data_IF_054121869120
#
_entry.id   IF_054121869120
#
_cell.length_a   1.000
_cell.length_b   1.000
_cell.length_c   1.000
_cell.angle_alpha   90.00
_cell.angle_beta   90.00
_cell.angle_gamma   90.00
#
_symmetry.space_group_name_H-M   'P 1'
#
loop_
_entity.id
_entity.type
_entity.pdbx_description
1 polymer ?
#
# COMPACT_ATOMS: atom_id res chain seq x y z
N UNK A 1 -12.66 21.92 -6.20
CA UNK A 1 -13.36 21.63 -7.10
C UNK A 1 -13.54 20.38 -7.79
N UNK A 2 -14.41 19.64 -8.32
CA UNK A 2 -14.46 18.77 -8.65
C UNK A 2 -14.23 18.39 -10.29
N UNK A 3 -13.49 17.56 -9.91
CA UNK A 3 -12.71 16.36 -11.52
C UNK A 3 -13.90 16.23 -12.38
N UNK A 4 -14.39 17.05 -13.26
CA UNK A 4 -15.14 16.75 -14.62
C UNK A 4 -14.16 15.52 -15.92
N UNK A 5 -14.87 14.40 -15.92
CA UNK A 5 -14.82 13.22 -17.11
C UNK A 5 -15.76 13.53 -18.19
N UNK A 6 -15.22 13.62 -19.12
CA UNK A 6 -16.11 13.36 -20.64
C UNK A 6 -16.57 12.06 -20.91
N UNK A 7 -17.40 11.32 -20.79
CA UNK A 7 -18.03 10.29 -21.62
C UNK A 7 -18.53 10.31 -23.18
N UNK A 8 -18.49 9.57 -23.94
CA UNK A 8 -18.93 9.53 -25.23
C UNK A 8 -19.59 7.87 -25.13
N UNK A 9 -21.20 8.00 -25.29
CA UNK A 9 -21.75 6.73 -25.42
C UNK A 9 -22.60 6.52 -27.02
N UNK A 10 -22.27 5.38 -27.28
CA UNK A 10 -23.37 5.01 -28.59
C UNK A 10 -24.36 4.40 -28.22
N UNK A 11 -25.43 4.39 -29.16
CA UNK A 11 -26.42 3.96 -28.89
C UNK A 11 -26.96 2.49 -29.74
N UNK A 12 -27.35 1.72 -29.12
CA UNK A 12 -27.99 -0.10 -29.45
C UNK A 12 -26.53 -0.52 -29.05
N UNK A 13 -25.10 0.10 -27.85
CA UNK A 13 -24.48 -0.80 -27.27
C UNK A 13 -24.12 -0.93 -25.76
N UNK A 14 -24.26 -1.44 -24.95
CA UNK A 14 -23.82 -1.39 -23.40
C UNK A 14 -22.98 -1.08 -23.22
N UNK A 15 -22.11 0.66 -23.01
CA UNK A 15 -21.17 0.39 -22.40
C UNK A 15 -20.95 0.94 -20.63
N UNK A 16 -19.22 0.03 -20.03
CA UNK A 16 -19.29 -0.24 -19.23
C UNK A 16 -18.68 0.77 -19.08
N UNK A 17 -18.67 1.57 -17.54
CA UNK A 17 -17.82 2.56 -17.27
C UNK A 17 -17.51 2.68 -15.84
N UNK A 18 -15.81 2.80 -15.88
CA UNK A 18 -15.70 2.95 -14.19
C UNK A 18 -15.79 4.43 -13.82
N UNK A 19 -16.60 5.02 -12.76
CA UNK A 19 -16.76 6.01 -11.93
C UNK A 19 -16.39 6.33 -10.81
N UNK A 20 -15.19 7.53 -10.60
CA UNK A 20 -14.52 7.87 -8.97
C UNK A 20 -15.62 8.43 -8.11
N UNK A 21 -15.71 7.91 -7.40
CA UNK A 21 -16.65 8.90 -6.10
C UNK A 21 -15.92 10.26 -5.95
N UNK A 22 -16.94 11.12 -5.67
CA UNK A 22 -16.01 12.88 -5.92
C UNK A 22 -15.51 13.31 -6.85
N UNK A 23 -15.89 12.77 -8.40
CA UNK A 23 -15.95 13.28 -9.28
C UNK A 23 -17.21 13.37 -10.15
N UNK A 24 -17.12 13.85 -11.87
CA UNK A 24 -18.38 14.09 -12.05
C UNK A 24 -18.45 13.59 -13.96
N UNK A 25 -19.31 13.02 -13.72
CA UNK A 25 -18.92 12.46 -15.56
C UNK A 25 -19.74 13.09 -16.83
N UNK A 26 -19.80 13.84 -17.36
CA UNK A 26 -19.99 14.57 -18.63
C UNK A 26 -20.47 13.91 -19.81
N UNK A 27 -21.89 13.93 -20.36
CA UNK A 27 -22.02 13.07 -21.36
C UNK A 27 -22.70 14.20 -22.50
N UNK A 28 -22.22 14.15 -23.53
CA UNK A 28 -22.85 15.17 -24.70
C UNK A 28 -24.16 14.04 -25.34
N UNK A 29 -25.22 14.51 -25.36
CA UNK A 29 -26.31 13.75 -25.35
C UNK A 29 -26.94 13.69 -27.06
N UNK A 30 -26.53 15.37 -27.42
CA UNK A 30 -26.42 15.33 -28.95
C UNK A 30 -25.56 14.60 -30.15
N UNK A 31 -23.99 14.24 -29.27
CA UNK A 31 -22.84 13.76 -29.68
C UNK A 31 -23.51 12.33 -30.30
N UNK A 32 -24.35 11.44 -28.91
CA UNK A 32 -24.32 10.64 -29.01
C UNK A 32 -25.75 9.82 -29.40
N UNK A 33 -27.36 10.84 -30.21
CA UNK A 33 -28.31 10.64 -30.05
C UNK A 33 -27.70 10.26 -32.13
N UNK A 34 -29.02 8.74 -32.33
CA UNK A 34 -29.03 8.64 -33.60
C UNK A 34 -29.53 9.81 -34.50
N UNK A 35 -29.44 10.17 -35.89
CA UNK A 35 -29.98 10.82 -36.69
C UNK A 35 -31.59 10.67 -36.55
N UNK A 36 -32.12 12.38 -36.63
CA UNK A 36 -33.68 12.55 -36.60
C UNK A 36 -33.88 12.64 -34.81
N UNK A 37 -32.98 12.57 -33.96
CA UNK A 37 -33.60 12.30 -32.43
C UNK A 37 -34.08 14.27 -32.38
N UNK A 38 -35.28 13.91 -31.31
CA UNK A 38 -35.64 15.72 -31.28
C UNK A 38 -35.77 15.21 -29.86
N UNK A 39 -35.58 14.33 -28.91
CA UNK A 39 -36.00 13.94 -27.46
C UNK A 39 -35.83 13.53 -27.27
N UNK A 40 -35.22 13.35 -25.60
CA UNK A 40 -34.62 11.94 -25.06
C UNK A 40 -35.58 11.81 -23.42
N UNK A 41 -34.99 10.99 -23.13
CA UNK A 41 -35.62 10.50 -21.73
C UNK A 41 -33.94 9.75 -20.69
N UNK A 42 -34.27 10.03 -19.48
CA UNK A 42 -32.97 9.50 -18.75
C UNK A 42 -33.95 8.38 -17.85
N UNK A 43 -33.69 7.69 -17.69
CA UNK A 43 -34.31 6.65 -16.70
C UNK A 43 -32.64 5.91 -15.74
N UNK A 44 -33.01 6.16 -14.58
CA UNK A 44 -31.74 5.77 -13.60
C UNK A 44 -32.12 4.90 -12.68
N UNK A 45 -31.60 3.76 -12.33
CA UNK A 45 -31.63 3.10 -11.32
C UNK A 45 -31.30 3.51 -9.61
N UNK A 46 -31.41 2.89 -8.84
CA UNK A 46 -31.12 3.57 -7.23
C UNK A 46 -29.88 3.80 -7.00
N UNK A 47 -29.19 5.26 -6.43
CA UNK A 47 -28.06 5.26 -5.87
C UNK A 47 -27.53 6.51 -7.17
N UNK A 48 -27.80 6.66 -8.16
CA UNK A 48 -27.30 7.52 -9.17
C UNK A 48 -27.78 8.64 -9.10
N UNK A 49 -27.43 9.93 -9.21
CA UNK A 49 -27.56 10.70 -9.04
C UNK A 49 -27.00 11.45 -10.72
N UNK A 50 -28.05 12.51 -11.18
CA UNK A 50 -27.57 13.14 -12.74
C UNK A 50 -28.23 14.82 -12.81
N UNK A 51 -27.50 15.53 -13.34
CA UNK A 51 -28.54 16.23 -13.55
C UNK A 51 -27.93 17.10 -15.31
N UNK A 52 -28.86 18.07 -15.90
CA UNK A 52 -29.22 17.96 -17.30
C UNK A 52 -28.90 19.77 -17.35
N UNK A 53 -27.90 20.05 -18.45
CA UNK A 53 -27.50 22.06 -18.51
C UNK A 53 -27.84 21.84 -20.09
N UNK A 54 -28.49 22.62 -20.56
CA UNK A 54 -29.49 23.70 -19.30
C UNK A 54 -30.19 22.83 -18.53
N UNK A 55 -30.76 23.57 -17.75
CA UNK A 55 -31.80 23.27 -16.85
C UNK A 55 -33.28 23.12 -17.25
N UNK A 56 -33.62 22.13 -17.42
CA UNK A 56 -35.23 22.09 -18.18
C UNK A 56 -36.35 22.93 -17.05
N UNK A 57 -36.91 23.73 -18.15
CA UNK A 57 -38.40 24.57 -17.46
C UNK A 57 -38.62 23.02 -16.28
N UNK A 58 -39.28 23.81 -15.54
CA UNK A 58 -39.95 23.27 -14.18
C UNK A 58 -40.98 22.05 -14.82
N UNK A 59 -40.97 20.58 -14.37
CA UNK A 59 -41.66 19.43 -14.44
C UNK A 59 -43.30 19.17 -13.96
N UNK A 60 -44.39 18.75 -14.45
CA UNK A 60 -45.55 18.35 -14.60
C UNK A 60 -45.58 16.71 -14.64
N UNK A 61 -44.87 16.40 -15.08
CA UNK A 61 -45.02 15.17 -15.88
C UNK A 61 -43.61 14.39 -16.37
N UNK A 62 -43.30 13.40 -16.59
CA UNK A 62 -42.49 12.36 -16.83
C UNK A 62 -42.71 12.23 -18.50
N UNK A 63 -42.52 13.14 -19.65
CA UNK A 63 -42.65 13.18 -20.62
C UNK A 63 -40.73 13.37 -21.01
N UNK A 64 -40.66 12.90 -22.40
CA UNK A 64 -39.58 13.17 -22.89
C UNK A 64 -38.74 14.68 -22.71
N UNK A 65 -37.42 15.09 -22.57
CA UNK A 65 -37.35 16.56 -22.84
C UNK A 65 -36.22 16.87 -24.13
N UNK A 66 -36.72 18.36 -24.67
CA UNK A 66 -36.46 18.63 -26.44
C UNK A 66 -34.56 18.39 -26.28
N UNK A 67 -34.04 17.45 -26.84
CA UNK A 67 -32.75 17.43 -27.41
C UNK A 67 -31.85 18.58 -28.37
N UNK A 68 -31.66 19.59 -27.20
CA UNK A 68 -30.94 20.66 -27.89
C UNK A 68 -29.12 20.09 -28.30
N UNK A 69 -28.32 20.90 -29.34
CA UNK A 69 -27.17 20.89 -29.72
C UNK A 69 -26.08 21.03 -28.10
N UNK A 70 -26.69 22.44 -27.43
CA UNK A 70 -25.86 22.24 -25.81
C UNK A 70 -26.11 21.04 -24.68
N UNK A 71 -27.07 19.62 -25.39
CA UNK A 71 -27.86 19.07 -23.92
C UNK A 71 -26.61 18.63 -22.99
N UNK A 72 -25.91 18.51 -22.27
CA UNK A 72 -25.00 17.89 -21.66
C UNK A 72 -25.80 17.29 -20.25
N UNK A 73 -25.78 15.99 -19.65
CA UNK A 73 -25.75 15.00 -19.32
C UNK A 73 -24.30 14.92 -17.97
N UNK A 74 -24.54 15.39 -16.70
CA UNK A 74 -24.00 15.47 -15.65
C UNK A 74 -24.29 13.85 -14.74
N UNK A 75 -23.61 12.66 -14.94
CA UNK A 75 -23.75 11.92 -14.06
C UNK A 75 -22.97 11.81 -12.56
N UNK A 76 -23.39 11.56 -11.34
CA UNK A 76 -22.84 11.23 -9.77
C UNK A 76 -23.29 10.28 -9.46
N UNK A 77 -22.01 9.65 -8.33
CA UNK A 77 -22.68 9.04 -7.62
C UNK A 77 -21.87 9.20 -6.06
N UNK A 78 -22.09 8.93 -5.29
CA UNK A 78 -22.16 9.43 -3.84
C UNK A 78 -20.97 8.18 -3.18
N UNK A 79 -21.51 6.81 -3.61
CA UNK A 79 -20.91 5.64 -2.79
C UNK A 79 -20.61 4.73 -3.96
N UNK A 80 -19.58 4.18 -3.48
CA UNK A 80 -18.81 2.85 -4.45
C UNK A 80 -20.08 1.28 -4.32
N UNK A 81 -19.47 1.31 -4.84
CA UNK A 81 -20.66 0.02 -6.09
C UNK A 81 -20.54 -1.41 -5.04
N UNK A 82 -20.83 -2.29 -4.95
CA UNK A 82 -20.77 -3.55 -3.64
C UNK A 82 -20.33 -4.75 -5.28
N UNK A 83 -20.86 -4.46 -6.40
CA UNK A 83 -20.31 -5.57 -7.37
C UNK A 83 -20.15 -4.86 -8.60
N UNK A 84 -19.50 -5.62 -9.43
CA UNK A 84 -18.96 -5.08 -11.01
C UNK A 84 -20.67 -4.57 -12.10
N UNK A 85 -20.71 -3.74 -12.17
CA UNK A 85 -21.88 -3.47 -12.85
C UNK A 85 -23.19 -3.23 -12.57
N UNK A 86 -22.99 -2.75 -11.30
CA UNK A 86 -24.26 -2.54 -10.06
C UNK A 86 -25.40 -1.68 -10.35
N UNK A 87 -24.91 -0.63 -10.98
CA UNK A 87 -25.73 0.65 -11.32
C UNK A 87 -25.96 0.65 -12.85
N UNK A 88 -27.01 1.35 -13.15
CA UNK A 88 -27.45 1.21 -14.72
C UNK A 88 -28.30 2.79 -14.88
N UNK A 89 -28.02 3.29 -15.45
CA UNK A 89 -28.59 4.70 -16.28
C UNK A 89 -28.34 4.15 -17.61
N UNK A 90 -30.17 4.65 -18.34
CA UNK A 90 -30.30 4.51 -19.59
C UNK A 90 -30.79 6.00 -20.21
N UNK A 91 -30.48 6.12 -21.57
CA UNK A 91 -31.17 7.32 -22.41
C UNK A 91 -31.47 6.83 -23.87
N UNK A 92 -32.72 6.84 -23.37
CA UNK A 92 -33.61 6.51 -24.99
C UNK A 92 -34.00 8.12 -25.36
N UNK A 93 -33.93 7.45 -26.91
CA UNK A 93 -33.87 9.07 -28.23
C UNK A 93 -34.84 9.03 -28.77
N UNK A 94 -35.57 10.07 -28.76
CA UNK A 94 -36.92 9.65 -29.65
C UNK A 94 -36.85 10.63 -30.83
N UNK A 95 -37.21 10.59 -31.73
CA UNK A 95 -38.02 11.08 -33.24
C UNK A 95 -39.31 11.77 -32.94
N UNK A 96 -40.03 11.50 -34.08
CA UNK A 96 -41.11 12.32 -34.40
C UNK A 96 -42.69 11.23 -33.50
N UNK A 97 -43.74 11.89 -32.84
CA UNK A 97 -44.85 11.19 -32.53
C UNK A 97 -44.12 10.35 -31.30
N UNK A 98 -42.78 10.58 -30.59
CA UNK A 98 -42.26 9.38 -29.68
C UNK A 98 -41.94 8.68 -30.02
N UNK A 99 -41.96 8.21 -31.27
CA UNK A 99 -41.22 6.92 -32.23
C UNK A 99 -39.85 6.46 -31.18
N UNK A 100 -39.35 5.29 -30.70
CA UNK A 100 -37.89 5.41 -30.22
C UNK A 100 -36.99 4.80 -31.48
N UNK A 101 -36.01 5.94 -31.08
CA UNK A 101 -34.68 5.83 -32.40
C UNK A 101 -33.96 4.86 -32.12
N UNK A 102 -33.72 4.97 -30.41
CA UNK A 102 -32.27 4.42 -30.34
C UNK A 102 -32.00 4.36 -28.53
N UNK A 103 -31.55 3.65 -27.98
CA UNK A 103 -31.44 3.53 -26.69
C UNK A 103 -29.65 2.79 -26.24
N UNK A 104 -29.00 4.64 -25.72
CA UNK A 104 -27.99 4.42 -24.77
C UNK A 104 -27.62 3.66 -23.56
N UNK A 105 -27.54 2.58 -23.08
CA UNK A 105 -27.04 1.93 -21.89
C UNK A 105 -25.88 2.26 -21.27
N UNK A 106 -25.42 2.32 -20.26
CA UNK A 106 -24.52 2.80 -19.21
C UNK A 106 -24.88 1.91 -18.12
N UNK A 107 -23.63 0.87 -17.97
CA UNK A 107 -23.25 0.19 -16.80
C UNK A 107 -21.92 0.61 -16.08
N UNK A 108 -22.22 1.15 -14.75
CA UNK A 108 -21.68 1.97 -13.99
C UNK A 108 -21.09 1.11 -12.88
N UNK A 109 -19.50 1.15 -12.71
CA UNK A 109 -19.31 0.56 -11.47
C UNK A 109 -18.44 1.60 -10.52
N UNK A 110 -18.89 2.05 -9.50
CA UNK A 110 -18.33 3.77 -8.83
C UNK A 110 -17.21 2.59 -7.83
N UNK A 111 -16.09 3.27 -8.03
CA UNK A 111 -14.49 2.95 -7.28
C UNK A 111 -14.72 4.05 -6.04
N UNK A 112 -14.73 3.88 -4.79
CA UNK A 112 -14.52 4.89 -3.98
C UNK A 112 -13.33 5.51 -4.13
N UNK A 113 -13.07 7.29 -3.98
CA UNK A 113 -11.93 7.55 -3.81
C UNK A 113 -11.09 6.96 -2.25
N UNK A 114 -10.34 6.85 -2.07
CA UNK A 114 -9.60 6.44 -0.70
C UNK A 114 -9.52 8.07 -0.49
N UNK A 115 -9.67 8.14 0.86
CA UNK A 115 -9.95 9.11 1.70
C UNK A 115 -7.94 9.69 2.29
N UNK A 116 -7.73 8.33 1.72
CA UNK A 116 -5.79 8.68 1.87
C UNK A 116 -5.41 7.67 0.24
N UNK A 117 -4.65 8.36 -0.65
CA UNK A 117 -4.45 7.61 -1.33
C UNK A 117 -3.67 6.15 -1.54
N UNK A 118 -3.37 5.91 0.28
CA UNK A 118 -2.36 4.51 0.53
C UNK A 118 -3.60 3.73 1.05
N UNK A 119 -4.70 4.34 1.15
CA UNK A 119 -5.54 3.64 1.99
C UNK A 119 -6.06 2.70 0.97
N UNK A 120 -6.25 2.88 -0.56
CA UNK A 120 -6.95 1.66 -1.43
C UNK A 120 -5.80 0.99 -1.48
N UNK A 121 -4.97 0.86 -1.36
CA UNK A 121 -3.48 -0.24 -1.25
C UNK A 121 -3.22 -1.48 -0.40
N UNK A 122 -3.86 -1.04 0.73
CA UNK A 122 -4.21 -1.40 1.57
C UNK A 122 -5.32 -2.48 1.61
N UNK A 123 -5.58 -2.23 0.39
CA UNK A 123 -6.76 -3.71 0.63
C UNK A 123 -6.87 -4.26 -0.98
N UNK A 124 -6.04 -4.01 -1.60
CA UNK A 124 -5.49 -4.38 -2.69
C UNK A 124 -5.98 -6.25 -3.23
N UNK A 125 -6.52 -7.60 -2.05
CA UNK A 125 -7.38 -8.36 -2.43
C UNK A 125 -8.62 -7.73 -1.34
N UNK A 126 -10.03 -8.33 -1.98
CA UNK A 126 -11.43 -8.09 -1.93
C UNK A 126 -11.30 -9.39 0.09
N UNK A 127 -9.57 -9.89 0.30
CA UNK A 127 -9.63 -10.92 1.25
C UNK A 127 -8.17 -10.23 1.49
N UNK A 128 -8.20 -9.29 1.79
CA UNK A 128 -6.37 -9.02 2.55
C UNK A 128 -6.89 -8.47 4.17
N UNK A 129 -6.03 -9.09 5.17
CA UNK A 129 -6.19 -9.13 5.96
C UNK A 129 -6.33 -7.85 6.31
N UNK A 130 -6.38 -7.45 8.09
CA UNK A 130 -6.72 -5.83 8.41
C UNK A 130 -6.62 -6.48 10.21
N UNK A 131 -6.24 -5.48 10.72
CA UNK A 131 -6.42 -4.94 11.93
C UNK A 131 -8.03 -5.36 12.16
N UNK A 132 -8.36 -5.80 13.19
CA UNK A 132 -10.09 -5.68 13.60
C UNK A 132 -10.50 -4.54 13.86
N UNK A 133 -11.73 -3.93 13.10
CA UNK A 133 -12.23 -2.42 13.40
C UNK A 133 -12.43 -2.07 14.68
N UNK A 134 -12.58 -3.11 15.86
CA UNK A 134 -12.74 -2.66 17.04
C UNK A 134 -11.54 -1.87 17.62
N UNK A 135 -10.23 -2.83 17.92
CA UNK A 135 -9.05 -1.57 17.88
C UNK A 135 -8.63 -1.07 17.07
N UNK A 136 -9.09 -0.47 15.70
CA UNK A 136 -8.69 0.30 14.86
C UNK A 136 -9.45 1.31 15.21
N UNK A 137 -10.70 2.13 15.47
CA UNK A 137 -11.75 3.05 15.99
C UNK A 137 -11.22 3.10 17.56
N UNK A 138 -10.82 2.01 18.37
CA UNK A 138 -10.23 2.19 19.67
C UNK A 138 -8.87 3.51 19.49
N UNK A 139 -7.91 2.59 18.65
CA UNK A 139 -6.60 3.73 18.51
C UNK A 139 -7.01 4.90 18.07
N UNK A 140 -7.43 5.05 16.54
CA UNK A 140 -8.06 6.35 16.44
C UNK A 140 -9.14 7.21 17.67
N UNK A 141 -9.78 7.11 18.48
CA UNK A 141 -10.58 7.33 19.21
C UNK A 141 -9.75 8.42 20.38
N UNK A 142 -8.53 7.85 20.04
CA UNK A 142 -7.58 8.62 21.48
C UNK A 142 -6.77 9.89 21.04
N UNK A 143 -7.04 9.90 19.64
CA UNK A 143 -6.70 11.58 18.60
C UNK A 143 -5.41 12.00 19.12
N UNK A 144 -4.79 11.73 20.04
CA UNK A 144 -3.16 12.40 20.75
C UNK A 144 -1.95 11.53 20.00
N UNK A 145 -2.22 10.65 18.71
CA UNK A 145 -1.34 10.01 18.38
C UNK A 145 -1.87 9.19 16.63
N UNK A 146 -2.72 10.34 16.34
CA UNK A 146 -2.86 9.76 14.88
C UNK A 146 -2.21 8.79 13.64
N UNK A 147 -3.13 7.85 14.53
CA UNK A 147 -2.40 6.77 13.70
C UNK A 147 -2.33 6.52 12.00
N UNK A 148 -1.36 6.13 11.62
CA UNK A 148 -1.47 5.69 10.43
C UNK A 148 -0.98 4.43 9.76
N UNK A 149 -1.80 4.13 8.81
CA UNK A 149 -1.82 2.87 8.73
C UNK A 149 -0.94 2.57 6.87
N UNK A 150 -0.08 1.66 7.28
CA UNK A 150 0.83 1.08 6.72
C UNK A 150 0.60 -0.69 6.29
N UNK A 151 1.38 -0.86 4.87
CA UNK A 151 1.04 -2.34 4.59
C UNK A 151 2.23 -3.65 4.75
N UNK A 152 1.16 -4.15 5.37
CA UNK A 152 2.03 -5.40 5.98
C UNK A 152 1.22 -6.62 5.19
N UNK A 153 0.20 -6.52 4.93
CA UNK A 153 -0.30 -7.60 4.35
C UNK A 153 0.24 -8.86 3.32
N UNK A 154 1.54 -8.41 3.18
CA UNK A 154 3.03 -9.21 2.24
C UNK A 154 3.42 -10.01 3.30
N UNK A 155 3.23 -10.07 4.33
CA UNK A 155 4.61 -10.80 5.02
C UNK A 155 3.69 -11.94 5.98
N UNK A 156 4.02 -13.19 5.79
CA UNK A 156 2.58 -14.11 6.54
C UNK A 156 2.48 -13.99 7.85
N UNK A 157 3.51 -13.26 8.87
CA UNK A 157 2.75 -12.98 10.52
C UNK A 157 1.79 -11.70 9.76
N UNK A 158 2.66 -10.94 9.05
CA UNK A 158 1.81 -9.65 8.63
C UNK A 158 1.96 -8.75 9.81
N UNK A 159 3.22 -8.46 10.55
CA UNK A 159 3.36 -7.33 11.10
C UNK A 159 4.37 -6.42 11.08
N UNK A 160 4.62 -5.41 11.49
CA UNK A 160 5.21 -4.13 11.20
C UNK A 160 6.32 -3.71 11.48
N UNK A 161 7.00 -4.37 12.86
CA UNK A 161 7.86 -4.61 13.30
C UNK A 161 9.04 -5.96 12.56
N UNK A 162 8.53 -6.98 11.61
CA UNK A 162 8.99 -7.64 10.96
C UNK A 162 10.15 -6.86 9.45
N UNK A 163 9.63 -5.59 9.12
CA UNK A 163 10.07 -4.70 8.27
C UNK A 163 10.72 -2.95 8.55
N UNK A 164 10.03 -3.05 9.86
CA UNK A 164 10.79 -1.11 10.15
C UNK A 164 11.06 -1.13 11.74
N UNK A 165 11.72 -0.28 11.92
CA UNK A 165 11.65 -0.15 13.46
C UNK A 165 12.39 1.55 13.43
N UNK A 166 12.31 2.35 14.92
CA UNK A 166 13.03 3.22 15.10
C UNK A 166 14.36 3.28 16.13
N UNK A 167 15.67 3.87 15.75
CA UNK A 167 16.43 4.11 16.38
C UNK A 167 16.98 5.77 17.38
N UNK A 168 17.58 5.84 18.46
CA UNK A 168 17.54 7.77 18.78
C UNK A 168 18.84 7.50 17.88
N UNK A 169 19.11 8.73 17.25
CA UNK A 169 19.79 9.14 16.58
C UNK A 169 20.38 10.76 16.67
N UNK A 170 21.91 11.05 16.19
CA UNK A 170 21.97 12.74 16.57
C UNK A 170 21.20 13.42 14.89
N UNK A 171 20.79 14.52 15.49
CA UNK A 171 20.39 15.26 14.21
C UNK A 171 18.74 15.83 14.48
N UNK A 172 18.28 17.16 13.84
CA UNK A 172 17.06 17.70 14.16
C UNK A 172 16.03 16.61 14.50
N UNK A 173 15.69 15.76 14.24
CA UNK A 173 15.03 14.81 14.42
C UNK A 173 14.85 13.68 16.03
N UNK A 174 16.03 14.04 15.93
CA UNK A 174 16.56 13.12 16.97
C UNK A 174 16.60 11.49 16.50
N UNK A 175 16.34 10.86 15.87
CA UNK A 175 15.83 9.33 15.52
C UNK A 175 16.50 9.22 14.01
N UNK A 176 16.65 7.65 13.90
CA UNK A 176 15.98 7.35 12.19
C UNK A 176 15.03 6.58 12.32
N UNK A 177 14.59 6.07 10.64
CA UNK A 177 13.92 5.27 10.54
C UNK A 177 14.82 3.86 10.07
N UNK A 178 14.93 3.17 10.49
CA UNK A 178 15.39 1.87 9.84
C UNK A 178 14.46 1.04 9.44
N UNK A 179 14.66 0.71 7.75
CA UNK A 179 13.93 -0.27 7.15
C UNK A 179 14.83 -1.68 6.76
N UNK A 180 14.05 -2.70 6.36
CA UNK A 180 14.51 -4.22 5.97
C UNK A 180 14.58 -3.63 4.45
N UNK A 181 15.83 -4.10 4.22
CA UNK A 181 15.96 -4.00 2.54
C UNK A 181 16.70 -4.85 1.50
N UNK A 182 15.75 -5.63 0.63
CA UNK A 182 16.18 -6.92 -0.04
C UNK A 182 17.30 -6.23 -0.99
N UNK A 183 17.37 -4.93 -1.63
CA UNK A 183 18.12 -4.04 -1.95
C UNK A 183 19.35 -3.97 -1.75
N UNK A 184 19.82 -3.63 -0.14
CA UNK A 184 21.12 -3.24 0.47
C UNK A 184 21.31 -4.44 0.62
N UNK A 185 20.48 -5.63 0.56
CA UNK A 185 20.61 -7.14 1.03
C UNK A 185 21.75 -7.64 -0.17
N UNK A 186 21.09 -7.66 -1.64
CA UNK A 186 21.73 -7.94 -2.88
C UNK A 186 23.09 -7.32 -3.02
N UNK A 187 23.05 -5.92 -2.88
CA UNK A 187 24.39 -5.56 -2.92
C UNK A 187 25.28 -5.70 -2.33
N UNK A 188 24.97 -6.04 -0.81
CA UNK A 188 26.28 -6.59 0.19
C UNK A 188 26.78 -8.07 -0.72
N UNK A 189 25.63 -8.69 -0.75
CA UNK A 189 26.23 -10.15 -1.45
C UNK A 189 27.08 -10.24 -2.45
N UNK A 190 26.64 -9.18 -3.45
CA UNK A 190 26.90 -8.62 -4.53
C UNK A 190 28.54 -8.30 -4.64
N UNK A 191 28.90 -7.42 -3.60
CA UNK A 191 30.16 -6.82 -3.14
C UNK A 191 31.09 -7.90 -2.62
N UNK A 192 30.48 -9.26 -1.86
CA UNK A 192 30.96 -9.58 -0.94
C UNK A 192 31.63 -11.20 -2.32
N UNK A 193 30.86 -11.42 -3.51
CA UNK A 193 31.13 -12.33 -4.73
C UNK A 193 31.93 -11.49 -4.82
N UNK A 194 32.15 -10.09 -5.41
CA UNK A 194 33.25 -9.39 -6.39
C UNK A 194 33.98 -8.88 -5.99
N UNK A 195 34.17 -9.75 -4.32
CA UNK A 195 35.69 -9.43 -3.77
C UNK A 195 36.36 -10.98 -3.43
N UNK A 196 35.93 -11.65 -3.84
CA UNK A 196 36.20 -13.08 -3.94
C UNK A 196 35.66 -14.03 -2.34
N UNK A 197 34.74 -13.35 -2.34
CA UNK A 197 33.91 -14.31 -1.23
C UNK A 197 32.79 -14.98 -1.34
N UNK A 198 32.64 -15.15 -2.99
CA UNK A 198 31.39 -16.31 -3.34
C UNK A 198 30.82 -17.60 -2.60
N UNK A 199 31.79 -18.07 -2.49
CA UNK A 199 32.04 -19.35 -1.66
C UNK A 199 31.96 -19.54 -0.05
N UNK A 200 31.86 -17.62 1.01
CA UNK A 200 31.42 -17.95 1.68
C UNK A 200 29.92 -18.22 2.47
N UNK A 201 30.20 -19.17 3.16
CA UNK A 201 28.88 -20.13 3.73
C UNK A 201 27.56 -19.07 4.66
N UNK A 202 26.83 -19.06 4.67
CA UNK A 202 25.43 -18.44 5.43
C UNK A 202 25.50 -19.83 6.52
N UNK A 203 24.43 -19.58 7.48
CA UNK A 203 24.08 -20.40 8.48
C UNK A 203 25.13 -21.37 9.05
N UNK A 204 26.26 -21.10 9.08
CA UNK A 204 27.20 -21.55 10.09
C UNK A 204 26.82 -21.86 11.46
N UNK A 205 26.92 -23.68 11.82
CA UNK A 205 26.63 -24.40 13.42
C UNK A 205 24.90 -24.15 13.49
N UNK A 206 24.13 -23.80 12.36
CA UNK A 206 22.98 -24.13 12.51
C UNK A 206 22.63 -25.47 11.96
N UNK A 207 23.25 -26.60 11.66
CA UNK A 207 22.68 -27.31 10.56
C UNK A 207 23.06 -27.61 9.31
N UNK A 208 23.72 -28.16 8.77
CA UNK A 208 24.14 -28.92 6.99
C UNK A 208 23.05 -28.01 5.89
N UNK A 209 21.69 -28.64 6.41
CA UNK A 209 20.64 -28.56 5.36
C UNK A 209 20.25 -26.99 5.60
N UNK A 210 20.95 -26.22 6.10
CA UNK A 210 20.74 -24.44 6.43
C UNK A 210 21.89 -23.71 5.49
N UNK A 211 22.96 -24.59 4.99
CA UNK A 211 24.00 -24.22 4.99
C UNK A 211 23.53 -23.78 3.25
N UNK A 212 23.97 -21.91 2.92
CA UNK A 212 24.23 -22.03 1.65
C UNK A 212 25.76 -20.77 1.80
N UNK A 213 25.80 -20.68 0.08
CA UNK A 213 26.96 -19.98 0.01
C UNK A 213 26.55 -18.78 -0.70
N UNK A 214 27.27 -17.53 -0.73
CA UNK A 214 27.07 -16.13 -1.43
C UNK A 214 26.72 -16.62 -2.90
N UNK A 215 27.30 -17.23 -3.48
CA UNK A 215 27.25 -17.88 -5.20
C UNK A 215 25.51 -18.52 -5.35
N UNK A 216 25.33 -19.05 -4.28
CA UNK A 216 24.34 -20.65 -4.21
C UNK A 216 23.49 -19.36 -4.40
N UNK A 217 23.21 -18.27 -3.21
CA UNK A 217 22.28 -17.34 -3.15
C UNK A 217 21.94 -16.72 -4.41
N UNK A 218 22.81 -15.93 -4.80
CA UNK A 218 22.74 -14.87 -5.46
C UNK A 218 22.54 -15.26 -7.38
N UNK A 219 22.80 -17.08 -7.30
CA UNK A 219 22.18 -17.95 -8.34
C UNK A 219 20.67 -18.06 -8.41
N UNK A 220 20.49 -18.06 -6.86
CA UNK A 220 18.75 -18.39 -7.36
C UNK A 220 17.65 -16.91 -7.93
N UNK A 221 17.54 -17.03 -9.09
CA UNK A 221 16.20 -16.12 -9.40
C UNK A 221 15.17 -16.33 -9.25
N UNK A 222 14.86 -17.09 -8.32
CA UNK A 222 13.41 -17.43 -8.23
C UNK A 222 13.73 -16.55 -6.39
N UNK A 223 14.64 -16.79 -5.58
CA UNK A 223 14.51 -15.70 -4.91
C UNK A 223 14.93 -14.58 -4.64
N UNK A 224 15.58 -14.53 -5.99
CA UNK A 224 15.47 -12.64 -6.50
C UNK A 224 14.20 -12.22 -6.84
N UNK A 225 13.57 -12.49 -7.39
CA UNK A 225 12.36 -12.30 -8.44
C UNK A 225 11.65 -12.13 -7.01
N UNK A 226 11.43 -13.07 -5.88
CA UNK A 226 10.60 -12.61 -4.87
C UNK A 226 11.57 -11.99 -4.14
N UNK A 227 12.46 -10.93 -4.21
CA UNK A 227 13.04 -10.17 -3.14
C UNK A 227 12.48 -8.73 -3.68
N UNK A 228 12.43 -8.69 -5.11
CA UNK A 228 11.99 -7.38 -5.83
C UNK A 228 10.82 -7.25 -6.22
N UNK A 229 9.91 -8.12 -5.87
CA UNK A 229 8.70 -8.15 -5.26
C UNK A 229 8.37 -7.10 -3.43
N UNK A 230 9.10 -7.96 -2.80
CA UNK A 230 9.29 -7.74 -0.97
C UNK A 230 9.77 -6.11 -1.28
N UNK A 231 11.00 -5.86 -1.78
CA UNK A 231 11.74 -4.51 -1.82
C UNK A 231 10.51 -3.53 -2.40
N UNK A 232 9.74 -4.02 -3.82
CA UNK A 232 8.36 -3.14 -3.67
C UNK A 232 7.65 -2.35 -2.61
N UNK A 233 6.92 -3.57 -2.29
CA UNK A 233 6.00 -3.81 -0.81
C UNK A 233 6.66 -2.66 0.27
N UNK A 234 8.03 -2.57 0.62
CA UNK A 234 9.14 -1.89 1.40
C UNK A 234 8.55 0.02 0.38
N UNK A 235 9.32 -0.09 -0.28
CA UNK A 235 9.37 0.99 -0.78
C UNK A 235 7.65 1.54 -1.16
N UNK A 236 6.73 0.77 -1.34
CA UNK A 236 5.51 1.75 -1.17
C UNK A 236 5.32 2.23 0.56
N UNK A 237 5.60 1.19 1.86
CA UNK A 237 5.70 2.03 2.93
C UNK A 237 6.60 2.79 3.42
N UNK A 238 7.64 2.99 2.73
CA UNK A 238 8.98 4.04 2.51
C UNK A 238 8.06 5.21 1.86
N UNK A 239 7.22 5.13 0.89
CA UNK A 239 6.47 6.36 0.36
C UNK A 239 5.62 6.65 1.35
N UNK A 240 5.09 5.80 1.90
CA UNK A 240 3.93 6.41 3.25
C UNK A 240 4.77 6.94 4.32
N UNK A 241 5.50 6.66 5.00
CA UNK A 241 6.29 7.00 6.29
C UNK A 241 6.99 8.07 5.87
N UNK A 242 7.30 8.32 5.23
CA UNK A 242 8.16 9.91 4.35
C UNK A 242 7.17 10.98 4.09
N UNK A 243 5.82 10.47 4.03
CA UNK A 243 4.93 11.15 3.83
C UNK A 243 4.35 11.90 4.83
N UNK A 244 3.64 10.80 5.81
CA UNK A 244 3.17 10.94 7.02
C UNK A 244 3.42 11.60 8.03
N UNK A 245 5.32 11.15 8.66
CA UNK A 245 5.87 11.17 9.20
C UNK A 245 6.99 12.52 9.03
N UNK A 246 6.64 13.15 7.11
CA UNK A 246 7.66 13.97 7.46
C UNK A 246 9.20 14.00 6.88
N UNK A 247 9.53 12.57 6.62
CA UNK A 247 10.79 12.10 6.76
C UNK A 247 11.49 12.59 5.63
N UNK A 248 12.87 12.83 5.04
CA UNK A 248 13.89 12.57 3.90
C UNK A 248 14.39 11.07 3.86
N UNK A 249 15.53 11.57 3.10
CA UNK A 249 16.25 10.20 2.59
C UNK A 249 16.96 9.79 3.56
N UNK A 250 17.46 11.37 4.12
CA UNK A 250 18.59 11.18 5.25
C UNK A 250 18.41 10.75 6.83
N UNK A 251 16.87 10.81 6.79
CA UNK A 251 16.47 10.29 7.75
C UNK A 251 15.95 8.41 7.96
N UNK A 252 16.07 8.10 6.94
CA UNK A 252 15.80 6.53 6.66
C UNK A 252 17.34 5.60 6.53
N UNK A 253 17.62 4.34 7.31
CA UNK A 253 18.49 3.88 6.81
C UNK A 253 17.91 2.54 6.45
N UNK A 254 18.95 1.96 5.22
CA UNK A 254 18.13 0.62 4.78
C UNK A 254 19.17 -0.80 5.35
N UNK A 255 18.40 -1.51 6.15
CA UNK A 255 19.33 -2.79 6.20
C UNK A 255 19.00 -4.04 5.48
N UNK A 256 20.37 -4.57 5.08
CA UNK A 256 20.38 -5.55 4.17
C UNK A 256 19.67 -7.07 4.97
N UNK A 257 17.98 -7.07 4.66
CA UNK A 257 17.81 -8.52 5.12
C UNK A 257 16.81 -8.22 3.79
N UNK A 258 16.52 -9.92 3.71
CA UNK A 258 16.40 -10.63 2.44
C UNK A 258 14.71 -11.72 3.13
N UNK A 259 14.43 -12.26 2.21
CA UNK A 259 13.26 -12.20 2.59
C UNK A 259 12.70 -13.91 1.52
N UNK A 260 12.05 -14.90 1.65
CA UNK A 260 11.09 -15.87 1.10
C UNK A 260 9.78 -15.97 0.74
N UNK A 261 9.33 -16.50 0.49
CA UNK A 261 7.89 -16.54 -0.10
C UNK A 261 7.43 -18.18 0.53
N UNK A 262 7.01 -18.00 1.55
CA UNK A 262 6.00 -19.21 1.83
C UNK A 262 4.49 -18.95 1.65
N UNK A 263 4.56 -20.18 0.73
CA UNK A 263 2.62 -19.60 0.04
C UNK A 263 2.62 -18.07 -0.95
N UNK A 264 1.67 -17.71 -0.18
CA UNK A 264 1.56 -16.23 -1.10
C UNK A 264 1.74 -14.91 -0.41
N UNK A 265 2.72 -15.48 0.46
CA UNK A 265 3.16 -14.34 1.76
C UNK A 265 4.97 -14.45 1.76
N UNK A 266 5.39 -13.13 2.37
CA UNK A 266 7.00 -13.66 3.13
C UNK A 266 7.26 -13.93 3.90
N UNK A 267 8.27 -14.20 4.06
CA UNK A 267 8.93 -14.62 5.94
C UNK A 267 10.68 -14.41 5.51
N UNK A 268 11.36 -14.06 6.21
CA UNK A 268 12.76 -13.59 6.82
C UNK A 268 13.23 -14.79 6.42
N UNK A 269 14.45 -14.64 5.29
CA UNK A 269 15.24 -15.59 4.72
C UNK A 269 16.25 -16.10 6.16
N UNK A 270 16.63 -14.85 6.55
CA UNK A 270 17.63 -15.01 7.90
C UNK A 270 16.88 -14.32 8.95
N UNK A 271 17.39 -14.79 10.57
CA UNK A 271 16.98 -13.74 11.36
C UNK A 271 16.73 -12.22 11.04
N UNK A 272 15.94 -11.57 11.34
CA UNK A 272 15.85 -10.24 10.97
C UNK A 272 15.97 -9.41 11.97
N UNK A 273 17.55 -8.40 11.47
CA UNK A 273 17.98 -7.31 12.19
C UNK A 273 16.97 -6.14 12.14
N UNK A 274 15.60 -5.93 11.61
CA UNK A 274 15.15 -4.71 12.16
C UNK A 274 14.57 -5.35 13.73
N UNK A 275 13.71 -6.65 13.46
CA UNK A 275 13.23 -6.81 14.82
C UNK A 275 13.90 -6.64 15.71
N UNK A 276 14.49 -5.83 16.39
CA UNK A 276 15.01 -5.41 17.29
C UNK A 276 14.82 -4.94 18.71
N UNK A 277 15.52 -5.31 19.85
CA UNK A 277 15.09 -4.21 21.11
C UNK A 277 15.84 -2.82 21.29
N UNK A 278 15.31 -2.02 21.64
CA UNK A 278 15.94 -0.59 21.74
C UNK A 278 16.20 -0.22 22.88
N UNK A 279 16.79 -0.47 23.65
CA UNK A 279 17.72 0.43 25.08
C UNK A 279 17.97 1.43 24.78
N UNK A 280 17.73 2.87 24.52
CA UNK A 280 18.82 3.41 24.11
C UNK A 280 19.61 3.64 23.78
N UNK A 281 21.03 3.67 23.70
CA UNK A 281 22.13 3.50 22.78
C UNK A 281 22.60 1.76 22.55
N UNK A 282 22.05 0.78 23.63
CA UNK A 282 22.36 -0.42 23.29
C UNK A 282 21.08 -1.29 22.43
N UNK A 283 21.31 -2.19 21.28
CA UNK A 283 20.53 -2.35 20.51
C UNK A 283 20.56 -4.06 20.63
N UNK A 284 19.55 -4.70 20.62
CA UNK A 284 19.95 -6.18 20.68
C UNK A 284 19.17 -6.60 19.67
N UNK A 285 19.99 -7.12 19.07
CA UNK A 285 19.56 -7.45 17.59
C UNK A 285 19.59 -8.86 17.08
N UNK A 286 18.64 -9.35 16.22
CA UNK A 286 18.70 -10.76 15.83
C UNK A 286 20.19 -11.35 15.20
N UNK A 287 20.51 -12.29 16.12
CA UNK A 287 21.82 -12.62 15.24
C UNK A 287 21.66 -13.23 13.53
N UNK A 288 22.19 -12.52 12.65
CA UNK A 288 21.89 -12.72 11.03
C UNK A 288 22.48 -14.31 10.31
N UNK A 289 23.67 -14.80 11.25
CA UNK A 289 24.33 -15.81 10.91
C UNK A 289 24.36 -15.60 9.21
N UNK A 290 24.51 -14.59 9.17
CA UNK A 290 25.58 -14.10 7.49
C UNK A 290 26.64 -14.58 7.07
N UNK A 291 27.43 -14.09 5.94
CA UNK A 291 28.38 -14.99 5.52
C UNK A 291 29.67 -14.76 6.33
N UNK A 292 30.56 -15.70 6.56
CA UNK A 292 31.74 -15.71 7.50
C UNK A 292 33.00 -14.96 6.71
N UNK A 293 33.47 -13.92 6.69
CA UNK A 293 34.57 -13.70 6.02
C UNK A 293 35.73 -13.47 7.26
N UNK A 294 36.62 -14.31 7.12
CA UNK A 294 37.95 -14.31 8.11
C UNK A 294 37.29 -14.58 9.79
N UNK A 295 36.42 -15.16 9.48
CA UNK A 295 35.43 -15.36 11.33
C UNK A 295 34.54 -14.16 11.34
N UNK A 296 34.83 -13.46 11.03
CA UNK A 296 33.36 -12.81 11.07
C UNK A 296 32.09 -12.45 10.24
N UNK A 297 31.19 -11.93 10.64
CA UNK A 297 29.75 -12.35 10.29
C UNK A 297 29.73 -10.64 9.32
N UNK A 298 29.02 -11.11 7.80
CA UNK A 298 29.27 -9.68 6.90
C UNK A 298 27.93 -8.54 7.02
N UNK A 299 26.58 -9.67 7.25
CA UNK A 299 26.08 -9.15 7.95
C UNK A 299 25.80 -8.32 9.14
N UNK A 300 26.64 -8.85 10.08
CA UNK A 300 27.03 -8.20 11.36
C UNK A 300 27.82 -6.58 11.16
N UNK A 301 28.79 -6.95 10.65
CA UNK A 301 29.53 -6.00 10.11
C UNK A 301 28.80 -4.92 9.58
N UNK A 302 28.29 -5.22 8.45
CA UNK A 302 27.76 -4.00 7.77
C UNK A 302 26.78 -3.36 8.78
N UNK A 303 25.90 -4.09 9.57
CA UNK A 303 24.55 -3.70 10.72
C UNK A 303 25.35 -2.69 11.52
N UNK A 304 26.49 -3.52 12.12
CA UNK A 304 27.71 -2.74 13.37
C UNK A 304 28.16 -0.72 12.37
N UNK A 305 28.64 -1.31 11.18
CA UNK A 305 28.66 -0.10 10.30
C UNK A 305 28.24 1.04 10.31
N UNK A 306 26.73 1.53 9.72
CA UNK A 306 25.92 1.80 9.97
C UNK A 306 25.18 2.73 11.53
N UNK A 307 25.65 1.88 12.53
CA UNK A 307 25.06 2.36 13.68
C UNK A 307 26.04 2.71 14.50
N UNK A 308 27.36 2.69 14.14
CA UNK A 308 28.39 3.03 14.99
C UNK A 308 28.48 4.71 14.71
N UNK A 309 28.22 5.22 13.96
CA UNK A 309 28.25 6.65 13.32
C UNK A 309 27.62 7.21 14.11
N UNK A 310 25.81 7.04 14.06
CA UNK A 310 25.12 6.90 15.47
C UNK A 310 25.18 7.21 17.08
N UNK A 311 26.28 6.40 17.16
CA UNK A 311 26.34 6.50 18.66
C UNK A 311 26.09 5.38 19.38
N UNK A 312 25.48 3.69 18.21
CA UNK A 312 24.83 2.91 18.56
C UNK A 312 25.48 1.97 18.96
N UNK A 313 25.26 1.06 20.25
CA UNK A 313 25.93 -0.20 20.63
C UNK A 313 25.31 -1.16 19.87
N UNK A 314 25.66 -2.12 18.74
CA UNK A 314 25.28 -3.33 18.31
C UNK A 314 25.10 -4.93 19.66
N UNK A 315 24.80 -5.28 19.94
CA UNK A 315 24.16 -6.71 20.53
C UNK A 315 23.72 -7.87 19.72
N UNK A 316 24.39 -8.51 19.20
CA UNK A 316 23.88 -9.55 18.53
C UNK A 316 23.22 -10.81 19.83
N UNK A 317 21.91 -11.43 19.32
CA UNK A 317 21.60 -12.39 20.12
C UNK A 317 20.63 -13.64 19.50
N UNK A 318 21.75 -14.77 19.45
CA UNK A 318 20.81 -15.58 19.16
C UNK A 318 19.62 -16.54 20.19
N UNK A 319 18.33 -16.42 18.39
CA UNK A 319 17.23 -16.55 18.77
C UNK A 319 16.87 -17.53 17.27
N UNK A 320 17.92 -18.53 17.24
CA UNK A 320 17.90 -18.62 15.86
C UNK A 320 16.57 -20.35 16.00
N UNK A 321 17.07 -21.06 16.67
CA UNK A 321 16.28 -22.33 17.31
C UNK A 321 14.94 -21.89 17.90
N UNK A 322 14.99 -21.15 19.17
CA UNK A 322 13.73 -20.25 19.79
C UNK A 322 12.66 -19.93 19.05
N UNK A 323 13.09 -18.80 18.31
CA UNK A 323 11.94 -17.76 17.80
C UNK A 323 11.95 -17.80 16.25
N UNK A 324 13.29 -17.44 15.60
CA UNK A 324 13.45 -17.52 14.04
C UNK A 324 12.90 -18.44 13.40
N UNK A 325 12.97 -20.13 13.68
CA UNK A 325 12.52 -21.38 13.02
C UNK A 325 10.84 -20.97 13.30
N UNK A 326 10.47 -20.61 14.36
CA UNK A 326 8.83 -19.86 14.52
C UNK A 326 8.31 -19.01 13.83
N UNK A 327 8.86 -18.42 12.82
CA UNK A 327 8.65 -17.24 11.98
C UNK A 327 8.34 -15.89 12.85
N UNK A 328 9.28 -15.59 13.80
CA UNK A 328 9.40 -14.96 14.97
C UNK A 328 10.92 -14.29 15.42
N UNK A 329 10.84 -13.01 15.83
CA UNK A 329 12.58 -12.40 16.06
C UNK A 329 12.25 -11.92 17.72
N UNK A 330 13.49 -11.04 18.05
CA UNK A 330 13.89 -11.17 19.29
C UNK A 330 12.70 -9.84 19.92
N UNK A 331 12.43 -9.02 18.92
CA UNK A 331 11.05 -8.09 19.50
C UNK A 331 9.69 -8.76 19.20
N UNK A 332 9.64 -9.84 18.42
CA UNK A 332 8.13 -10.31 18.90
C UNK A 332 8.29 -11.07 20.02
N UNK A 333 9.40 -11.44 20.40
CA UNK A 333 9.67 -12.46 21.97
C UNK A 333 9.95 -11.85 22.88
N UNK A 334 9.90 -10.31 22.76
CA UNK A 334 10.34 -9.51 23.91
C UNK A 334 8.95 -7.96 23.95
N UNK A 335 9.03 -7.03 25.17
CA UNK A 335 8.04 -6.10 25.18
C UNK A 335 8.55 -5.40 26.17
N UNK A 336 9.12 -4.07 25.83
CA UNK A 336 9.69 -2.73 26.38
C UNK A 336 8.73 -1.97 26.88
N UNK A 337 8.84 -1.86 28.53
CA UNK A 337 7.82 -0.72 29.04
C UNK A 337 8.88 0.33 29.20
N UNK A 338 8.60 1.69 28.45
CA UNK A 338 9.25 2.85 28.69
C UNK A 338 8.73 3.86 29.54
N UNK A 339 9.38 5.44 29.88
CA UNK A 339 8.71 6.11 30.50
C UNK A 339 7.96 6.78 29.16
N UNK A 340 7.04 7.65 30.01
CA UNK A 340 5.96 8.41 29.17
C UNK A 340 6.93 9.96 28.71
N UNK A 341 6.28 10.35 27.61
CA UNK A 341 6.70 11.61 26.75
C UNK A 341 6.75 12.40 28.43
N UNK A 342 7.56 13.64 28.03
CA UNK A 342 8.08 14.70 29.04
C UNK A 342 6.55 15.42 28.32
N UNK A 343 6.71 15.57 27.13
CA UNK A 343 5.46 16.23 26.91
C UNK A 343 3.98 15.88 27.59
N UNK A 344 3.29 16.58 27.86
CA UNK A 344 1.96 16.38 28.33
C UNK A 344 0.76 16.45 27.23
N UNK A 345 -0.35 15.39 27.28
CA UNK A 345 -0.72 14.71 26.07
C UNK A 345 -1.64 16.22 26.01
N UNK A 346 -2.63 16.89 27.10
CA UNK A 346 -3.49 17.57 27.14
C UNK A 346 -2.93 19.03 26.86
N UNK A 347 -2.02 19.08 26.35
CA UNK A 347 -1.17 20.14 25.83
C UNK A 347 -1.44 20.77 24.23
N UNK A 348 -1.67 19.08 23.56
CA UNK A 348 -1.41 19.27 22.11
C UNK A 348 -2.66 19.95 21.70
N UNK A 349 -2.56 20.63 20.76
CA UNK A 349 -3.48 21.20 19.56
C UNK A 349 -4.08 19.67 19.16
N UNK A 350 -5.39 19.74 19.20
CA UNK A 350 -5.65 18.50 18.05
C UNK A 350 -6.86 19.07 17.09
#
# INVERSE_FOLDING_TARGET
>A
MSRERTLRVDCGKTSQVVYVVGTTLSLDLCRSAPPKSKSFQVQCFPNIQFSISPVPAERTSPSPLPLDTNTLLFISMEEASLSVFDRKLSVTYYGDNTEVLGKAVLHLTAIGRPVNPYASLCTTSSNGRNMTKVIQDFLWAQKVQEPVAIYSDWLLVGHVDEFMTFVPAPGPKGFRLLLASPDAGYKLFKRLQDDGHGEAKMFDGQGKEEEMTVNALLDDEMLKHQNDYVQGCIDWNRDVLKKELGLDGDDIIDLPVLFKMQYDHAIAFYPDMVNMIVLGKELGIPKPFGPKIRGCCALEAEMTALMEPLGLNCNYIDNFTSYHKLQGEVHCGSNVRRDPFALKWWNLEM
#
